data_IF_118967405247
#
_entry.id   IF_118967405247
#
_cell.length_a   1.000
_cell.length_b   1.000
_cell.length_c   1.000
_cell.angle_alpha   90.00
_cell.angle_beta   90.00
_cell.angle_gamma   90.00
#
_symmetry.space_group_name_H-M   'P 1'
#
loop_
_entity.id
_entity.type
_entity.pdbx_description
1 polymer ?
#
# COMPACT_ATOMS: atom_id res chain seq x y z
N UNK A 1 9.89 12.51 19.68
CA UNK A 1 8.28 12.95 19.80
C UNK A 1 7.71 12.34 18.04
N UNK A 2 6.37 11.79 18.33
CA UNK A 2 6.20 11.72 17.04
C UNK A 2 5.37 12.58 17.02
N UNK A 3 4.80 13.18 15.50
CA UNK A 3 4.06 14.34 15.11
C UNK A 3 2.75 12.98 14.68
N UNK A 4 1.54 14.00 14.94
CA UNK A 4 0.27 12.94 14.14
C UNK A 4 0.10 14.15 12.92
N UNK A 5 -0.65 13.51 11.59
CA UNK A 5 -0.70 14.41 10.68
C UNK A 5 -2.60 14.21 11.01
N UNK A 6 -3.49 15.52 11.26
CA UNK A 6 -5.02 15.21 11.65
C UNK A 6 -5.65 16.23 10.61
N UNK A 7 -6.06 15.35 10.07
CA UNK A 7 -7.20 16.43 8.95
C UNK A 7 -8.81 16.97 9.34
N UNK A 8 -8.91 17.71 9.83
CA UNK A 8 -10.24 18.55 10.88
C UNK A 8 -10.79 19.41 9.19
N UNK A 9 -12.18 19.30 9.36
CA UNK A 9 -13.08 20.06 9.08
C UNK A 9 -12.85 21.30 10.09
N UNK A 10 -12.43 23.01 9.48
CA UNK A 10 -12.29 23.61 9.84
C UNK A 10 -13.63 24.95 10.11
N UNK A 11 -14.14 24.55 8.53
CA UNK A 11 -15.21 25.24 8.43
C UNK A 11 -16.43 24.29 8.13
N UNK A 12 -17.04 24.25 9.25
CA UNK A 12 -18.98 23.44 8.93
C UNK A 12 -19.87 23.57 7.58
N UNK A 13 -19.64 24.63 6.98
CA UNK A 13 -20.62 25.66 6.26
C UNK A 13 -20.35 24.97 4.74
N UNK A 14 -19.25 25.15 4.38
CA UNK A 14 -18.61 25.00 3.05
C UNK A 14 -18.09 23.29 3.10
N UNK A 15 -18.31 22.79 1.32
CA UNK A 15 -17.78 21.57 1.28
C UNK A 15 -16.55 20.86 2.24
N UNK A 16 -16.45 19.78 2.63
CA UNK A 16 -15.42 19.15 3.28
C UNK A 16 -13.94 19.37 2.31
N UNK A 17 -13.99 19.42 1.33
CA UNK A 17 -12.94 19.69 0.00
C UNK A 17 -12.20 21.21 0.67
N UNK A 18 -13.15 22.46 0.52
CA UNK A 18 -12.72 23.25 0.80
C UNK A 18 -13.34 24.24 2.55
N UNK A 19 -13.28 23.23 3.19
CA UNK A 19 -13.48 23.83 4.86
C UNK A 19 -12.56 22.95 5.56
N UNK A 20 -11.09 21.70 5.19
CA UNK A 20 -10.74 21.49 5.93
C UNK A 20 -9.16 21.97 5.99
N UNK A 21 -8.81 21.25 7.19
CA UNK A 21 -7.31 21.74 7.77
C UNK A 21 -6.81 20.48 8.13
N UNK A 22 -5.03 20.93 7.93
CA UNK A 22 -4.03 19.90 8.63
C UNK A 22 -3.58 20.69 9.68
N UNK A 23 -3.40 19.79 10.89
CA UNK A 23 -2.19 19.81 11.60
C UNK A 23 -1.65 19.18 12.06
N UNK A 24 -0.31 19.09 12.82
CA UNK A 24 0.28 18.46 13.42
C UNK A 24 0.09 18.36 15.02
N UNK A 25 0.08 17.30 15.20
CA UNK A 25 -0.60 16.97 16.86
C UNK A 25 0.59 16.30 17.23
N UNK A 26 1.30 16.52 18.39
CA UNK A 26 2.48 15.26 19.27
C UNK A 26 1.08 14.22 19.89
N UNK A 27 1.81 13.14 19.97
CA UNK A 27 1.46 12.07 20.32
C UNK A 27 0.98 11.68 21.33
N UNK A 28 1.73 12.90 22.59
CA UNK A 28 1.29 12.93 24.05
C UNK A 28 0.63 14.12 23.84
N UNK A 29 0.03 14.57 23.09
CA UNK A 29 -1.29 15.76 23.72
C UNK A 29 -2.04 15.75 24.17
N UNK A 30 -2.62 16.06 25.45
CA UNK A 30 -3.64 16.21 26.09
C UNK A 30 -5.01 16.14 26.01
N UNK A 31 -5.72 15.09 25.84
CA UNK A 31 -6.94 14.93 25.32
C UNK A 31 -6.89 13.57 24.34
N UNK A 32 -5.73 13.65 23.93
CA UNK A 32 -5.45 12.40 22.62
C UNK A 32 -5.08 10.83 23.37
N UNK A 33 -6.32 10.21 23.04
CA UNK A 33 -6.13 8.45 23.39
C UNK A 33 -5.62 7.72 21.81
N UNK A 34 -4.58 7.10 22.10
CA UNK A 34 -3.67 6.15 20.77
C UNK A 34 -4.29 4.76 21.64
N UNK A 35 -5.18 3.83 20.95
CA UNK A 35 -5.32 2.58 21.00
C UNK A 35 -4.98 1.72 19.61
N UNK A 36 -4.00 0.80 20.13
CA UNK A 36 -3.52 0.15 18.55
C UNK A 36 -4.78 -1.08 17.86
N UNK A 37 -4.78 -1.51 17.07
CA UNK A 37 -5.53 -2.12 16.28
C UNK A 37 -5.13 -3.53 15.90
N UNK A 38 -5.22 -4.82 16.60
CA UNK A 38 -4.97 -6.23 16.34
C UNK A 38 -5.55 -5.94 14.53
N UNK A 39 -3.87 -6.16 13.95
CA UNK A 39 -4.46 -6.53 12.37
C UNK A 39 -4.25 -7.44 11.83
N UNK A 40 -4.60 -8.43 10.82
CA UNK A 40 -4.10 -9.61 9.77
C UNK A 40 -2.81 -9.70 9.60
N UNK A 41 -1.88 -8.44 9.00
CA UNK A 41 -0.86 -8.05 8.75
C UNK A 41 0.06 -6.42 9.05
N UNK A 42 0.95 -6.37 8.49
CA UNK A 42 2.00 -4.76 8.82
C UNK A 42 2.23 -5.08 10.41
N UNK A 43 2.21 -5.87 10.98
CA UNK A 43 2.69 -5.99 12.27
C UNK A 43 3.86 -5.00 12.52
N UNK A 44 4.71 -4.54 12.19
CA UNK A 44 6.08 -4.25 12.17
C UNK A 44 5.36 -2.10 12.17
N UNK A 45 4.54 -1.69 11.45
CA UNK A 45 4.10 -0.34 11.76
C UNK A 45 3.22 0.02 12.56
N UNK A 46 2.15 -1.43 12.68
CA UNK A 46 1.00 -0.97 13.72
C UNK A 46 -0.48 -0.09 13.28
N UNK A 47 -1.71 -0.17 13.60
CA UNK A 47 -2.71 0.98 13.22
C UNK A 47 -3.27 1.16 14.41
N UNK A 48 -3.57 2.25 14.61
CA UNK A 48 -4.26 2.90 15.34
C UNK A 48 -5.54 3.47 15.67
N UNK A 49 -6.28 3.23 16.71
CA UNK A 49 -7.56 4.50 16.70
C UNK A 49 -7.01 5.72 17.17
N UNK A 50 -7.57 6.49 17.19
CA UNK A 50 -7.41 7.81 17.69
C UNK A 50 -8.96 8.28 18.41
N UNK A 51 -8.35 8.69 19.57
CA UNK A 51 -9.75 9.64 20.06
C UNK A 51 -9.42 11.04 20.65
N UNK A 52 -10.07 12.26 20.39
CA UNK A 52 -9.37 13.30 20.65
C UNK A 52 -10.85 13.91 21.70
N UNK A 53 -10.40 14.36 22.38
CA UNK A 53 -11.30 14.84 23.46
C UNK A 53 -10.67 16.16 23.93
N UNK A 54 -11.54 17.41 23.34
CA UNK A 54 -10.92 18.52 23.73
C UNK A 54 -9.65 19.04 23.69
N UNK A 55 -8.87 17.85 22.21
CA UNK A 55 -7.23 18.17 21.98
C UNK A 55 -7.31 19.34 21.63
N UNK A 56 -6.25 20.53 22.04
CA UNK A 56 -5.99 21.38 21.23
C UNK A 56 -4.60 21.90 20.31
N UNK A 57 -4.60 22.50 19.14
CA UNK A 57 -3.85 22.79 18.24
C UNK A 57 -3.31 24.16 18.29
N UNK A 58 -2.36 24.85 18.37
CA UNK A 58 -1.75 26.50 18.16
C UNK A 58 -2.04 26.83 17.15
N UNK A 59 -1.33 27.81 16.38
CA UNK A 59 -1.74 28.48 14.96
C UNK A 59 -0.32 27.82 14.12
N UNK A 60 0.53 27.65 15.01
CA UNK A 60 2.33 27.20 14.49
C UNK A 60 2.13 25.98 13.78
N UNK A 61 1.27 25.11 14.36
CA UNK A 61 0.86 23.98 14.24
C UNK A 61 -0.27 23.50 12.99
N UNK A 62 -0.30 24.37 12.29
CA UNK A 62 -1.38 24.47 11.18
C UNK A 62 -0.80 24.94 10.00
N UNK A 63 -0.29 23.90 9.11
CA UNK A 63 -0.03 22.94 7.81
C UNK A 63 -0.62 23.45 6.53
N UNK A 64 -0.28 24.52 5.78
CA UNK A 64 -0.17 24.75 4.26
C UNK A 64 -1.42 26.30 4.42
N UNK A 65 -1.90 26.45 6.12
CA UNK A 65 -2.72 27.60 5.97
C UNK A 65 -4.28 26.66 6.17
N UNK A 66 -4.94 27.66 7.01
CA UNK A 66 -6.39 27.46 7.02
C UNK A 66 -7.47 27.19 5.79
N UNK A 67 -8.01 26.07 5.85
CA UNK A 67 -8.94 25.32 4.80
C UNK A 67 -8.30 24.90 3.85
N UNK A 68 -6.75 24.42 3.68
CA UNK A 68 -6.11 24.08 2.85
C UNK A 68 -5.64 22.83 3.04
N UNK A 69 -6.20 21.79 3.71
CA UNK A 69 -5.66 20.59 4.15
C UNK A 69 -6.22 19.50 3.22
N UNK A 70 -6.70 19.74 2.10
CA UNK A 70 -7.17 19.13 1.09
C UNK A 70 -6.04 19.38 0.07
N UNK A 71 -5.76 20.38 -0.64
CA UNK A 71 -4.41 20.46 -1.32
C UNK A 71 -3.36 19.77 -0.44
N UNK A 72 -3.22 19.87 0.86
CA UNK A 72 -2.11 18.58 1.33
C UNK A 72 -2.00 17.36 1.33
N UNK A 73 -3.44 16.76 1.43
CA UNK A 73 -3.59 15.75 0.92
C UNK A 73 -3.51 15.05 -0.04
N UNK A 74 -4.16 16.09 -0.82
CA UNK A 74 -3.36 15.97 -2.74
C UNK A 74 -2.24 15.39 -3.05
N UNK A 75 -1.10 16.59 -2.45
CA UNK A 75 0.00 16.60 -2.80
C UNK A 75 0.97 15.37 -2.34
N UNK A 76 0.13 14.73 -1.35
CA UNK A 76 1.34 13.01 -0.51
C UNK A 76 0.25 12.09 -1.25
N UNK A 77 -0.83 12.00 -1.35
CA UNK A 77 -1.35 10.83 -2.04
C UNK A 77 -1.10 10.29 -3.27
N UNK A 78 -0.49 11.23 -3.48
CA UNK A 78 -0.04 10.53 -5.64
C UNK A 78 1.20 9.63 -5.51
N UNK A 79 1.98 10.44 -4.26
CA UNK A 79 3.42 9.89 -4.28
C UNK A 79 3.12 8.15 -3.33
N UNK A 80 1.99 8.58 -2.23
CA UNK A 80 1.79 7.64 -1.75
C UNK A 80 1.19 6.37 -2.40
N UNK A 81 0.54 6.40 -3.39
CA UNK A 81 -0.08 5.12 -4.32
C UNK A 81 0.95 4.85 -4.79
N UNK A 82 1.83 5.51 -5.76
CA UNK A 82 2.62 5.07 -6.60
C UNK A 82 3.91 4.25 -5.32
N UNK A 83 4.02 4.56 -4.16
CA UNK A 83 5.00 3.66 -3.41
C UNK A 83 4.39 2.67 -2.95
N UNK A 84 3.20 2.24 -2.77
CA UNK A 84 2.05 1.41 -2.59
C UNK A 84 1.87 0.58 -3.80
N UNK A 85 2.16 0.91 -5.06
CA UNK A 85 1.74 0.27 -6.12
C UNK A 85 3.79 -0.67 -6.55
N UNK A 86 4.12 0.20 -5.74
CA UNK A 86 6.03 -0.54 -5.82
C UNK A 86 6.22 -1.72 -4.79
N UNK A 87 5.90 -1.49 -3.51
CA UNK A 87 5.61 -2.43 -2.48
C UNK A 87 5.36 -4.00 -2.92
N UNK A 88 3.71 -3.60 -3.81
CA UNK A 88 3.04 -4.78 -4.26
C UNK A 88 3.41 -5.36 -4.97
N UNK A 89 4.34 -4.48 -6.23
CA UNK A 89 4.90 -5.22 -6.92
C UNK A 89 6.06 -5.96 -6.58
N UNK A 90 6.94 -5.34 -5.74
CA UNK A 90 8.19 -6.43 -5.01
C UNK A 90 7.83 -7.46 -4.76
N UNK A 91 6.63 -7.44 -3.20
CA UNK A 91 5.65 -8.42 -2.26
C UNK A 91 5.54 -9.59 -3.87
N UNK A 92 4.85 -9.32 -4.39
CA UNK A 92 4.41 -10.41 -5.53
C UNK A 92 5.38 -10.96 -6.32
N UNK A 93 6.36 -10.02 -6.94
CA UNK A 93 7.29 -11.02 -7.43
C UNK A 93 8.40 -11.44 -6.68
N UNK A 94 8.40 -11.11 -5.37
CA UNK A 94 8.96 -12.39 -4.36
C UNK A 94 8.42 -13.51 -4.10
N UNK A 95 6.95 -13.24 -4.33
CA UNK A 95 6.07 -14.94 -3.94
C UNK A 95 6.27 -15.61 -5.28
N UNK A 96 6.66 -14.82 -6.61
CA UNK A 96 7.13 -15.86 -7.77
C UNK A 96 8.26 -16.61 -8.18
N UNK A 97 9.23 -15.87 -7.27
CA UNK A 97 10.37 -15.95 -7.07
C UNK A 97 10.73 -17.55 -6.39
N UNK A 98 10.09 -17.12 -4.92
CA UNK A 98 9.59 -17.91 -4.29
C UNK A 98 9.10 -19.34 -4.37
N UNK A 99 7.74 -19.56 -5.12
CA UNK A 99 7.01 -20.07 -5.61
C UNK A 99 7.97 -21.39 -7.42
N UNK A 100 8.60 -20.23 -8.02
CA UNK A 100 9.58 -20.76 -9.03
C UNK A 100 10.48 -22.02 -8.19
N UNK A 101 11.22 -21.22 -7.58
CA UNK A 101 12.31 -22.19 -6.64
C UNK A 101 11.99 -23.73 -6.37
N UNK A 102 10.51 -23.16 -5.40
CA UNK A 102 9.99 -24.44 -4.50
C UNK A 102 9.66 -25.52 -5.62
N UNK A 103 8.84 -25.03 -7.24
CA UNK A 103 8.92 -25.77 -8.12
C UNK A 103 9.60 -26.72 -8.66
N UNK A 104 11.14 -26.01 -8.67
CA UNK A 104 12.17 -26.75 -9.09
C UNK A 104 13.21 -27.72 -8.03
N UNK A 105 12.54 -27.53 -6.80
CA UNK A 105 13.16 -28.52 -5.75
C UNK A 105 12.15 -29.28 -5.12
N UNK A 106 10.88 -29.16 -5.37
CA UNK A 106 9.66 -30.27 -4.69
C UNK A 106 9.61 -31.14 -5.59
N UNK A 107 9.58 -32.44 -5.46
CA UNK A 107 9.87 -33.86 -6.13
C UNK A 107 8.25 -34.32 -5.99
N UNK A 108 7.74 -34.57 -6.76
CA UNK A 108 6.33 -35.72 -6.92
C UNK A 108 5.94 -36.49 -7.98
N UNK A 109 5.78 -37.33 -8.13
CA UNK A 109 5.76 -38.62 -8.86
C UNK A 109 7.32 -38.46 -9.80
N UNK A 110 8.21 -38.50 -8.78
CA UNK A 110 9.34 -38.98 -9.84
C UNK A 110 9.81 -37.59 -10.12
N UNK A 111 9.59 -36.56 -10.41
CA UNK A 111 10.34 -35.43 -11.26
C UNK A 111 9.74 -34.22 -10.48
N UNK A 112 10.36 -32.97 -10.47
CA UNK A 112 10.08 -31.22 -10.22
C UNK A 112 8.79 -31.11 -10.59
N UNK A 113 7.99 -30.59 -9.82
CA UNK A 113 6.65 -30.07 -9.78
C UNK A 113 6.65 -29.42 -11.06
N UNK A 114 7.44 -28.32 -10.84
CA UNK A 114 7.55 -27.38 -11.96
C UNK A 114 7.86 -28.03 -13.37
N UNK A 115 7.87 -28.94 -13.51
CA UNK A 115 7.99 -30.11 -14.91
C UNK A 115 6.30 -30.52 -15.28
N UNK A 116 5.24 -30.55 -14.30
CA UNK A 116 3.84 -30.17 -14.96
C UNK A 116 3.75 -29.00 -15.40
N UNK A 117 2.87 -29.40 -17.05
CA UNK A 117 2.40 -27.89 -17.12
C UNK A 117 1.84 -26.96 -16.77
N UNK A 118 0.54 -27.99 -15.74
CA UNK A 118 -0.34 -26.92 -14.95
C UNK A 118 0.43 -25.67 -13.59
N UNK A 119 1.50 -26.51 -13.87
CA UNK A 119 2.23 -25.51 -12.36
C UNK A 119 3.03 -24.66 -13.58
N UNK A 120 3.82 -24.66 -14.41
CA UNK A 120 4.83 -24.65 -15.64
C UNK A 120 3.66 -22.93 -15.95
N UNK A 121 2.70 -23.62 -16.67
CA UNK A 121 1.86 -22.16 -17.39
C UNK A 121 1.47 -21.38 -16.07
N UNK A 122 0.97 -21.62 -15.16
CA UNK A 122 1.12 -20.76 -13.73
C UNK A 122 2.00 -20.21 -13.39
N UNK A 123 3.05 -20.12 -13.23
CA UNK A 123 4.43 -19.81 -13.34
C UNK A 123 4.57 -18.75 -14.27
N UNK A 124 4.21 -18.93 -15.54
CA UNK A 124 4.26 -17.98 -16.72
C UNK A 124 3.34 -16.74 -16.72
N UNK A 125 2.23 -17.04 -16.21
CA UNK A 125 1.22 -15.91 -16.03
C UNK A 125 1.58 -15.21 -14.84
N UNK A 126 1.67 -15.84 -13.87
CA UNK A 126 2.27 -15.16 -12.64
C UNK A 126 3.07 -14.14 -12.99
N UNK A 127 4.66 -14.29 -13.83
CA UNK A 127 6.04 -13.68 -13.93
C UNK A 127 5.11 -12.36 -15.01
N UNK A 128 4.06 -13.04 -16.20
CA UNK A 128 3.74 -11.65 -17.05
C UNK A 128 2.90 -11.10 -16.16
N UNK A 129 2.26 -11.11 -15.59
CA UNK A 129 1.16 -10.42 -14.52
C UNK A 129 2.01 -9.07 -13.55
N UNK A 130 2.84 -10.05 -12.91
CA UNK A 130 3.99 -8.97 -12.05
C UNK A 130 4.70 -8.33 -13.18
N UNK A 131 5.29 -8.53 -14.09
CA UNK A 131 6.24 -7.41 -15.34
C UNK A 131 5.28 -6.68 -15.70
N UNK A 132 3.91 -6.81 -16.24
CA UNK A 132 2.66 -5.77 -16.87
C UNK A 132 2.61 -4.94 -15.93
N UNK A 133 2.21 -5.09 -14.90
CA UNK A 133 1.90 -4.35 -13.14
C UNK A 133 3.20 -3.11 -12.90
N UNK A 134 4.37 -4.07 -12.83
CA UNK A 134 5.94 -3.17 -12.88
C UNK A 134 5.87 -2.29 -14.06
N UNK A 135 5.69 -2.86 -15.12
CA UNK A 135 6.23 -1.49 -16.55
C UNK A 135 5.34 -0.21 -16.07
N UNK A 136 3.78 -0.52 -15.75
CA UNK A 136 2.43 0.50 -15.19
C UNK A 136 2.92 1.07 -14.24
N UNK A 137 3.52 1.06 -12.96
CA UNK A 137 4.30 1.19 -11.45
C UNK A 137 5.20 2.40 -12.32
N UNK A 138 6.26 1.61 -13.39
CA UNK A 138 7.15 2.37 -13.26
C UNK A 138 6.83 3.48 -14.32
N UNK A 139 5.89 3.42 -15.34
CA UNK A 139 5.23 4.69 -15.88
C UNK A 139 4.61 5.93 -15.26
N UNK A 140 4.29 5.31 -14.21
CA UNK A 140 3.56 6.07 -13.41
C UNK A 140 4.40 6.73 -12.58
N UNK A 141 5.54 6.62 -12.15
CA UNK A 141 6.59 6.78 -11.30
C UNK A 141 7.32 8.01 -12.13
N UNK A 142 8.16 7.79 -13.20
CA UNK A 142 8.36 8.63 -14.33
C UNK A 142 7.60 9.73 -14.40
N UNK A 143 6.25 9.39 -14.77
CA UNK A 143 5.57 10.97 -14.92
C UNK A 143 5.72 11.29 -13.48
N UNK A 144 5.42 11.48 -12.38
CA UNK A 144 5.53 11.83 -11.34
C UNK A 144 6.94 12.72 -11.56
N UNK A 145 8.05 11.96 -11.23
CA UNK A 145 9.29 12.43 -10.97
C UNK A 145 9.78 13.53 -12.63
N UNK A 146 9.09 13.70 -13.30
CA UNK A 146 9.03 14.81 -14.11
C UNK A 146 8.13 15.84 -14.04
N UNK A 147 7.17 15.46 -13.31
CA UNK A 147 6.10 16.65 -12.69
C UNK A 147 5.00 16.81 -14.07
N UNK A 148 4.56 15.46 -14.82
CA UNK A 148 4.06 15.50 -15.70
C UNK A 148 2.38 14.99 -14.89
N UNK A 149 1.22 15.40 -15.70
CA UNK A 149 0.27 14.95 -15.07
C UNK A 149 0.20 13.53 -15.23
N UNK A 150 -0.27 12.33 -13.77
CA UNK A 150 -0.34 11.11 -13.76
C UNK A 150 -1.35 10.47 -12.60
N UNK A 151 -2.34 11.36 -13.02
CA UNK A 151 -3.58 10.90 -12.03
C UNK A 151 -3.83 9.63 -12.49
N UNK A 152 -4.30 9.14 -13.72
CA UNK A 152 -4.53 8.15 -14.42
C UNK A 152 -3.78 7.15 -14.21
N UNK A 153 -1.96 7.08 -14.61
CA UNK A 153 -1.70 6.42 -14.27
C UNK A 153 -1.02 5.72 -12.75
N UNK A 154 -1.43 6.40 -11.71
CA UNK A 154 -1.11 6.11 -10.32
C UNK A 154 -2.23 5.51 -9.88
N UNK A 155 -3.56 5.56 -10.79
CA UNK A 155 -4.53 4.96 -10.00
C UNK A 155 -4.70 3.98 -10.74
N UNK A 156 -4.48 3.60 -12.26
CA UNK A 156 -4.33 1.98 -13.01
C UNK A 156 -2.69 1.63 -12.20
N UNK A 157 -2.01 1.94 -11.83
CA UNK A 157 -0.64 1.45 -11.61
C UNK A 157 -0.88 0.95 -9.71
N UNK A 158 -1.51 1.42 -9.12
CA UNK A 158 -2.49 0.90 -7.56
C UNK A 158 -3.37 0.04 -8.11
N UNK A 159 -4.38 0.14 -8.73
CA UNK A 159 -5.45 -1.04 -8.66
C UNK A 159 -4.43 -2.12 -9.54
N UNK A 160 -3.83 -2.05 -10.26
CA UNK A 160 -3.87 -3.34 -10.85
C UNK A 160 -2.55 -4.16 -10.19
N UNK A 161 -1.65 -3.39 -8.96
CA UNK A 161 -0.29 -4.12 -8.38
C UNK A 161 -1.02 -4.53 -7.21
N UNK A 162 -2.24 -4.17 -6.59
CA UNK A 162 -2.46 -4.63 -5.52
C UNK A 162 -3.51 -5.92 -5.83
N UNK A 163 -3.83 -6.04 -7.25
CA UNK A 163 -4.83 -7.11 -7.41
C UNK A 163 -4.20 -8.13 -7.75
N UNK A 164 -2.63 -7.81 -8.42
CA UNK A 164 -1.61 -9.12 -8.91
C UNK A 164 -1.01 -9.20 -7.88
N UNK A 165 -0.97 -8.70 -6.77
CA UNK A 165 -0.16 -9.46 -5.44
C UNK A 165 -0.97 -10.10 -4.86
N UNK A 166 -2.25 -10.00 -4.52
CA UNK A 166 -3.11 -10.59 -3.96
C UNK A 166 -3.27 -12.25 -4.84
N UNK A 167 -3.61 -11.96 -6.18
CA UNK A 167 -3.77 -12.95 -7.00
C UNK A 167 -2.29 -13.78 -6.74
N UNK A 168 -1.35 -13.22 -6.92
CA UNK A 168 0.04 -13.81 -6.78
C UNK A 168 0.16 -14.98 -5.31
N UNK A 169 -0.50 -14.23 -4.17
CA UNK A 169 -0.11 -14.80 -2.80
C UNK A 169 -1.31 -15.92 -2.98
N UNK A 170 -2.28 -16.01 -3.59
CA UNK A 170 -2.90 -16.95 -3.46
C UNK A 170 -2.34 -18.62 -4.54
N UNK A 171 -2.17 -18.03 -5.65
CA UNK A 171 -1.43 -19.15 -6.21
C UNK A 171 0.58 -19.31 -5.77
N UNK A 172 0.76 -18.91 -5.09
CA UNK A 172 1.95 -18.91 -4.15
C UNK A 172 1.83 -20.15 -3.35
N UNK A 173 0.80 -19.78 -2.87
CA UNK A 173 0.22 -20.63 -1.74
C UNK A 173 -0.38 -22.15 -2.23
N UNK A 174 -0.69 -22.03 -3.47
CA UNK A 174 -1.46 -23.45 -4.17
C UNK A 174 -0.52 -24.25 -4.75
N UNK A 175 0.76 -23.59 -5.17
CA UNK A 175 1.80 -24.16 -5.52
C UNK A 175 3.04 -24.63 -4.32
N UNK A 176 3.15 -23.96 -3.25
CA UNK A 176 3.63 -24.41 -2.00
C UNK A 176 2.54 -25.17 -1.54
N UNK A 177 1.62 -25.73 -1.11
CA UNK A 177 0.06 -26.57 -0.93
C UNK A 177 0.57 -26.49 0.68
N UNK A 178 0.64 -27.46 1.21
CA UNK A 178 0.44 -27.36 3.12
C UNK A 178 1.63 -26.36 3.43
N UNK A 179 2.36 -26.26 3.12
CA UNK A 179 3.64 -24.83 3.36
C UNK A 179 3.41 -24.18 3.17
N UNK A 180 2.65 -23.60 2.20
CA UNK A 180 1.63 -21.87 1.92
C UNK A 180 0.85 -21.69 2.92
N UNK A 181 0.55 -22.31 4.09
CA UNK A 181 -0.01 -22.05 5.09
C UNK A 181 0.70 -22.51 6.36
N UNK A 182 0.99 -22.95 6.86
CA UNK A 182 2.13 -23.34 7.67
C UNK A 182 3.00 -22.30 8.44
N UNK A 183 2.83 -22.38 9.14
CA UNK A 183 3.61 -21.12 10.37
C UNK A 183 5.10 -21.81 10.90
#
# INVERSE_FOLDING_TARGET
>A
NTLINVYVKTDPKVDHRKGMSLFLIDNDAPGLQCRKLDMLGRHCTGTYELQFDDVRADDDRLVGGANKGWDCVLSGLQVERVMSAAGNVGAARAVVDIATQYAKERHQFGRPIGSNQAIAHLLADMATKVEAARALMWQAAWKVSVGAEALREISMAKLLASETYAEMANHGMQILGAYGYSM
#
